data_IF_366715688600
#
_entry.id   IF_366715688600
#
_cell.length_a   1.000
_cell.length_b   1.000
_cell.length_c   1.000
_cell.angle_alpha   90.00
_cell.angle_beta   90.00
_cell.angle_gamma   90.00
#
_symmetry.space_group_name_H-M   'P 1'
#
loop_
_entity.id
_entity.type
_entity.pdbx_description
1 polymer ?
#
# COMPACT_ATOMS: atom_id res chain seq x y z
N UNK A 1 2.26 19.59 4.66
CA UNK A 1 1.40 19.34 5.51
C UNK A 1 0.89 18.22 6.34
N UNK A 2 1.00 17.83 7.12
CA UNK A 2 0.98 16.37 8.29
C UNK A 2 -0.77 15.98 8.05
N UNK A 3 -0.78 15.04 7.94
CA UNK A 3 -2.19 14.19 8.23
C UNK A 3 -2.81 14.08 9.96
N UNK A 4 -3.78 14.43 10.01
CA UNK A 4 -4.83 14.65 11.54
C UNK A 4 -4.85 12.78 11.19
N UNK A 5 -5.33 12.19 10.92
CA UNK A 5 -5.88 10.41 10.37
C UNK A 5 -5.91 10.11 9.42
N UNK A 6 -6.20 8.72 9.88
CA UNK A 6 -6.06 7.58 8.62
C UNK A 6 -7.15 6.93 8.78
N UNK A 7 -7.77 6.77 7.69
CA UNK A 7 -9.22 5.86 8.06
C UNK A 7 -8.85 4.50 6.46
N UNK A 8 -9.00 3.44 7.07
CA UNK A 8 -8.61 2.27 6.29
C UNK A 8 -10.21 1.70 6.28
N UNK A 9 -10.56 1.23 4.66
CA UNK A 9 -11.58 0.05 5.11
C UNK A 9 -10.90 -1.17 5.27
N UNK A 10 -11.93 -1.78 5.89
CA UNK A 10 -11.92 -4.01 6.27
C UNK A 10 -11.00 -5.03 5.03
N UNK A 11 -11.25 -4.50 3.58
CA UNK A 11 -11.09 -4.96 2.56
C UNK A 11 -9.37 -4.73 2.35
N UNK A 12 -9.20 -3.42 2.79
CA UNK A 12 -7.61 -3.10 2.45
C UNK A 12 -7.12 -3.30 3.69
N UNK A 13 -7.14 -3.82 5.07
CA UNK A 13 -6.89 -4.26 6.42
C UNK A 13 -6.63 -5.79 5.59
N UNK A 14 -7.88 -6.50 5.49
CA UNK A 14 -7.34 -8.28 4.97
C UNK A 14 -6.35 -8.38 4.00
N UNK A 15 -6.26 -7.11 2.43
CA UNK A 15 -5.22 -7.07 1.90
C UNK A 15 -3.65 -6.95 2.09
N UNK A 16 -3.82 -6.20 3.18
CA UNK A 16 -2.18 -5.82 3.89
C UNK A 16 -1.97 -6.96 4.33
N UNK A 17 -2.90 -7.34 5.50
CA UNK A 17 -2.36 -8.51 6.49
C UNK A 17 -2.14 -9.76 5.56
N UNK A 18 -2.87 -10.20 4.77
CA UNK A 18 -2.68 -11.54 4.57
C UNK A 18 -1.65 -11.23 3.64
N UNK A 19 -1.01 -10.02 2.56
CA UNK A 19 0.01 -9.63 1.92
C UNK A 19 1.61 -10.10 3.62
N UNK A 20 1.66 -9.59 4.10
CA UNK A 20 2.09 -9.61 5.30
C UNK A 20 2.48 -10.93 5.80
N UNK A 21 1.29 -11.50 5.58
CA UNK A 21 1.73 -13.29 6.00
C UNK A 21 1.72 -14.08 5.24
N UNK A 22 2.23 -13.77 3.75
CA UNK A 22 2.64 -14.59 2.43
C UNK A 22 4.07 -15.00 3.03
N UNK A 23 4.82 -14.74 3.26
CA UNK A 23 6.10 -14.92 4.16
C UNK A 23 6.87 -14.27 5.32
N UNK A 24 7.60 -14.80 6.21
CA UNK A 24 8.20 -14.26 7.36
C UNK A 24 9.93 -14.12 6.78
N UNK A 25 9.99 -14.44 5.68
CA UNK A 25 11.63 -14.52 5.69
C UNK A 25 11.63 -13.55 4.91
N UNK A 26 11.19 -12.77 4.43
CA UNK A 26 11.38 -11.17 3.86
C UNK A 26 10.02 -10.48 4.03
N UNK A 27 10.66 -9.07 4.36
CA UNK A 27 9.45 -8.25 4.37
C UNK A 27 8.67 -8.27 2.82
N UNK A 28 7.46 -7.52 2.99
CA UNK A 28 6.69 -7.03 1.47
C UNK A 28 5.98 -6.11 1.37
N UNK A 29 6.00 -5.54 0.61
CA UNK A 29 5.46 -4.34 0.14
C UNK A 29 4.57 -4.07 -0.73
N UNK A 30 3.91 -3.07 -0.81
CA UNK A 30 2.53 -2.45 -1.83
C UNK A 30 2.11 -1.00 -1.28
N UNK A 31 1.22 -0.29 -2.51
CA UNK A 31 0.65 0.75 -2.46
C UNK A 31 -0.44 0.99 -2.15
N UNK A 32 -0.86 1.95 -1.39
CA UNK A 32 -1.99 2.44 -0.95
C UNK A 32 -2.95 3.22 -2.15
N UNK A 33 -4.54 2.72 -2.33
CA UNK A 33 -5.21 3.25 -3.06
C UNK A 33 -6.51 4.28 -2.63
N UNK A 34 -6.48 5.54 -2.70
CA UNK A 34 -7.17 6.48 -2.16
C UNK A 34 -7.61 8.09 -2.31
N UNK A 35 -8.00 8.76 -1.43
CA UNK A 35 -7.53 10.14 -1.37
C UNK A 35 -7.75 10.42 0.23
N UNK A 36 -7.04 12.11 0.00
CA UNK A 36 -6.68 13.08 1.13
C UNK A 36 -8.25 13.47 0.98
N UNK A 37 -9.31 13.60 2.64
CA UNK A 37 -10.01 14.35 2.47
C UNK A 37 -9.73 15.73 3.31
N UNK A 38 -9.95 17.08 3.13
CA UNK A 38 -9.80 18.42 3.86
C UNK A 38 -11.18 18.54 4.26
N UNK A 39 -10.91 18.23 5.66
CA UNK A 39 -12.30 19.33 6.60
C UNK A 39 -11.95 20.29 6.94
N UNK A 40 -13.61 20.83 7.14
CA UNK A 40 -14.07 22.86 7.61
C UNK A 40 -13.12 22.75 8.47
N UNK A 41 -12.88 22.37 9.34
CA UNK A 41 -12.03 22.10 10.49
C UNK A 41 -10.61 21.89 10.91
N UNK A 42 -10.09 22.16 9.61
CA UNK A 42 -8.56 21.88 9.46
C UNK A 42 -7.95 20.64 9.37
N UNK A 43 -8.91 19.47 9.81
CA UNK A 43 -8.59 18.10 9.97
C UNK A 43 -8.44 17.83 8.50
N UNK A 44 -6.93 16.48 8.18
CA UNK A 44 -6.57 16.23 7.26
C UNK A 44 -6.47 14.55 6.83
N UNK A 45 -7.57 14.22 6.67
CA UNK A 45 -7.73 12.51 6.41
C UNK A 45 -7.23 11.99 4.81
N UNK A 46 -6.61 10.83 5.28
CA UNK A 46 -6.11 9.96 4.54
C UNK A 46 -7.60 9.15 4.07
N UNK A 47 -7.95 8.68 3.24
CA UNK A 47 -8.77 7.99 3.27
C UNK A 47 -8.20 6.94 2.35
N UNK A 48 -8.55 5.20 2.29
CA UNK A 48 -7.59 3.53 1.94
C UNK A 48 -8.59 3.25 1.84
N UNK A 49 -9.07 2.95 0.19
CA UNK A 49 -10.00 1.74 -0.30
C UNK A 49 -9.80 0.83 -1.01
N UNK A 50 -8.39 1.16 -1.45
CA UNK A 50 -8.05 0.07 -2.06
C UNK A 50 -6.46 -0.37 -1.44
N UNK A 51 -5.93 -1.37 -2.43
CA UNK A 51 -4.24 -1.89 -1.80
C UNK A 51 -4.08 -2.45 -2.81
N UNK A 52 -2.33 -2.24 -3.46
CA UNK A 52 -1.88 -2.96 -4.66
C UNK A 52 -1.06 -3.18 -3.97
N UNK A 53 -0.88 -5.07 -3.57
CA UNK A 53 0.69 -5.45 -3.45
C UNK A 53 1.77 -5.40 -4.41
N UNK A 54 3.07 -5.08 -4.29
CA UNK A 54 3.79 -5.03 -5.51
C UNK A 54 4.51 -6.15 -5.53
N UNK A 55 5.16 -6.78 -6.73
CA UNK A 55 6.04 -7.25 -6.39
C UNK A 55 7.62 -6.69 -6.26
N UNK A 56 8.18 -7.35 -5.38
CA UNK A 56 9.60 -7.53 -5.37
C UNK A 56 10.75 -7.43 -6.74
N UNK A 57 10.90 -6.74 -6.82
CA UNK A 57 12.14 -6.70 -8.07
C UNK A 57 13.50 -6.66 -7.75
N UNK A 58 13.89 -6.03 -6.27
CA UNK A 58 14.71 -6.08 -5.28
C UNK A 58 15.17 -6.95 -4.08
N UNK A 59 15.62 -7.56 -3.69
CA UNK A 59 15.54 -8.83 -2.33
C UNK A 59 16.12 -8.11 -1.30
N UNK A 60 16.91 -7.46 -1.43
CA UNK A 60 18.21 -6.43 -0.53
C UNK A 60 17.29 -6.53 0.69
N UNK A 61 17.63 -6.78 1.92
CA UNK A 61 16.96 -6.94 3.40
C UNK A 61 16.80 -5.67 3.72
N UNK A 62 16.92 -4.17 3.23
CA UNK A 62 16.96 -3.03 3.95
C UNK A 62 16.48 -2.32 2.73
N UNK A 63 15.84 -2.26 1.58
CA UNK A 63 15.39 -2.02 0.66
C UNK A 63 14.34 -2.01 0.07
N UNK A 64 13.38 -1.50 0.97
CA UNK A 64 11.78 -1.57 0.11
C UNK A 64 12.00 -0.08 -0.76
N UNK A 65 11.88 -0.02 -1.66
CA UNK A 65 11.36 1.12 -2.54
C UNK A 65 10.41 0.67 -3.72
N UNK A 66 9.56 1.35 -4.34
CA UNK A 66 8.74 1.16 -5.13
C UNK A 66 9.52 1.69 -6.84
N UNK A 67 9.39 1.13 -7.85
CA UNK A 67 10.20 0.75 -8.75
C UNK A 67 9.23 2.29 -9.74
N UNK A 68 9.75 3.59 -10.03
CA UNK A 68 9.15 4.57 -10.35
C UNK A 68 8.12 3.60 -11.98
N UNK A 69 8.67 2.72 -12.57
CA UNK A 69 7.02 2.13 -13.52
C UNK A 69 6.08 1.56 -12.45
N UNK A 70 6.63 0.91 -11.54
CA UNK A 70 5.44 0.10 -10.63
C UNK A 70 4.41 1.29 -10.31
N UNK A 71 4.96 2.40 -9.42
CA UNK A 71 4.66 3.98 -9.34
C UNK A 71 3.34 4.36 -10.82
N UNK A 72 4.33 4.59 -11.57
CA UNK A 72 3.42 4.63 -13.15
C UNK A 72 1.70 3.60 -13.50
N UNK A 73 2.33 2.42 -13.61
CA UNK A 73 1.31 1.70 -13.87
C UNK A 73 0.12 1.77 -12.65
N UNK A 74 0.40 1.62 -11.42
CA UNK A 74 -0.34 1.96 -10.00
C UNK A 74 -1.49 3.03 -10.35
N UNK A 75 -0.36 4.04 -10.87
CA UNK A 75 -1.60 5.95 -10.64
C UNK A 75 -2.52 5.42 -12.16
N UNK A 76 -1.93 5.18 -13.92
CA UNK A 76 -2.90 4.19 -14.10
C UNK A 76 -4.28 3.86 -14.11
N UNK A 77 -3.91 2.45 -12.81
CA UNK A 77 -4.90 2.08 -12.71
C UNK A 77 -6.20 2.84 -11.89
N UNK A 78 -5.53 3.40 -10.99
CA UNK A 78 -6.18 4.47 -10.44
C UNK A 78 -6.96 5.70 -10.91
N UNK A 79 -6.63 5.82 -12.05
CA UNK A 79 -7.24 6.69 -13.12
C UNK A 79 -8.35 6.24 -13.24
N UNK A 80 -8.24 4.73 -13.75
CA UNK A 80 -8.99 3.62 -14.48
C UNK A 80 -10.56 3.83 -13.27
N UNK A 81 -9.88 3.81 -12.04
CA UNK A 81 -10.83 3.16 -10.90
C UNK A 81 -12.12 4.45 -10.62
N UNK A 82 -10.60 5.45 -10.86
CA UNK A 82 -11.44 7.12 -10.49
C UNK A 82 -12.78 7.39 -11.96
N UNK A 83 -12.38 6.85 -13.34
CA UNK A 83 -13.41 7.13 -13.99
C UNK A 83 -14.64 5.81 -13.70
N UNK A 84 -14.03 4.18 -13.30
CA UNK A 84 -15.37 3.80 -13.49
C UNK A 84 -16.01 3.96 -12.16
N UNK A 85 -15.47 4.39 -10.96
CA UNK A 85 -16.19 4.33 -9.78
C UNK A 85 -17.10 6.06 -9.26
N UNK A 86 -16.57 6.63 -10.58
CA UNK A 86 -17.16 8.31 -9.96
C UNK A 86 -16.19 9.21 -9.19
N UNK A 87 -15.35 8.05 -8.31
CA UNK A 87 -14.66 8.66 -7.10
C UNK A 87 -12.93 8.59 -7.55
N UNK A 88 -12.97 10.10 -7.62
CA UNK A 88 -11.14 10.35 -6.98
C UNK A 88 -10.65 9.03 -6.00
N UNK A 89 -9.91 8.43 -6.96
CA UNK A 89 -8.70 7.58 -6.22
C UNK A 89 -7.44 7.97 -6.82
N UNK A 90 -6.09 7.90 -6.04
CA UNK A 90 -4.98 8.11 -6.08
C UNK A 90 -4.42 7.32 -5.54
N UNK A 91 -2.49 7.21 -6.26
CA UNK A 91 -1.83 6.51 -4.44
C UNK A 91 -1.41 7.51 -3.85
N UNK A 92 -1.95 7.21 -2.79
CA UNK A 92 -1.74 8.31 -1.56
C UNK A 92 -0.74 7.55 -0.49
N UNK A 93 -0.21 6.18 -0.80
CA UNK A 93 0.64 5.78 0.65
C UNK A 93 1.49 4.73 -0.01
N UNK A 94 2.08 3.92 0.86
CA UNK A 94 2.60 2.71 0.79
C UNK A 94 2.67 1.96 2.16
N UNK A 95 2.13 0.56 2.29
CA UNK A 95 2.70 -0.46 3.26
C UNK A 95 4.12 -1.23 3.17
N UNK A 96 4.28 -1.96 4.44
CA UNK A 96 5.39 -3.08 4.51
C UNK A 96 5.24 -3.86 5.64
N UNK A 97 5.52 -5.03 5.13
CA UNK A 97 5.84 -6.00 6.50
C UNK A 97 6.89 -5.79 7.25
N UNK A 98 7.28 -5.89 8.77
CA UNK A 98 7.79 -6.50 9.62
C UNK A 98 8.12 -7.98 10.02
N UNK A 99 8.32 -8.77 9.30
CA UNK A 99 8.58 -10.12 10.25
C UNK A 99 9.07 -10.40 11.26
N UNK A 100 9.05 -10.43 12.39
CA UNK A 100 9.56 -11.02 14.11
C UNK A 100 10.52 -9.90 14.42
N UNK A 101 10.07 -8.46 13.38
CA UNK A 101 10.52 -7.51 14.17
C UNK A 101 9.25 -5.92 14.76
N UNK A 102 9.83 -5.10 15.40
CA UNK A 102 9.04 -4.52 15.95
C UNK A 102 8.02 -3.59 14.73
N UNK A 103 7.04 -2.86 14.71
CA UNK A 103 6.34 -2.40 14.19
C UNK A 103 6.65 -0.89 13.68
N UNK A 104 7.79 -0.33 14.45
CA UNK A 104 8.32 0.86 14.89
C UNK A 104 9.05 1.12 13.35
N UNK A 105 9.04 2.23 12.52
CA UNK A 105 9.88 2.54 11.29
C UNK A 105 11.23 2.43 11.91
N UNK A 106 11.97 2.15 10.87
CA UNK A 106 13.58 1.99 10.69
C UNK A 106 13.72 3.29 10.46
N UNK A 107 15.18 3.62 10.22
CA UNK A 107 15.70 5.00 9.65
C UNK A 107 15.48 5.44 7.81
N UNK A 108 15.61 4.15 7.62
CA UNK A 108 15.07 3.47 6.10
C UNK A 108 14.22 4.08 6.06
N UNK A 109 13.55 3.33 6.73
CA UNK A 109 11.81 3.63 6.28
C UNK A 109 11.13 4.86 6.35
N UNK A 110 11.62 5.97 7.34
CA UNK A 110 11.68 7.19 7.31
C UNK A 110 12.55 8.26 6.03
N UNK A 111 13.78 7.81 6.21
CA UNK A 111 14.36 8.45 4.73
C UNK A 111 13.28 8.12 3.29
N UNK A 112 12.67 6.74 3.01
CA UNK A 112 11.88 6.59 2.34
C UNK A 112 10.22 7.37 2.40
N UNK A 113 9.85 7.50 3.39
CA UNK A 113 8.56 7.84 3.46
C UNK A 113 9.02 9.65 3.46
N UNK A 114 9.95 10.08 3.89
CA UNK A 114 10.42 11.28 3.52
C UNK A 114 10.69 11.94 2.11
N UNK A 115 11.07 10.86 1.10
CA UNK A 115 11.00 11.08 -0.14
C UNK A 115 9.86 10.91 -0.92
N UNK A 116 8.94 10.21 -0.32
CA UNK A 116 7.69 10.19 -1.00
C UNK A 116 6.80 11.33 -0.86
N UNK A 117 6.78 11.92 0.42
CA UNK A 117 6.40 13.06 1.06
C UNK A 117 6.90 14.62 0.05
N UNK A 118 7.74 14.39 -0.50
CA UNK A 118 8.58 15.34 -1.59
C UNK A 118 7.40 15.35 -2.88
N UNK A 119 6.64 14.46 -2.86
CA UNK A 119 5.91 14.16 -3.81
C UNK A 119 4.39 14.32 -3.69
N UNK A 120 4.12 13.83 -2.94
CA UNK A 120 2.83 14.38 -1.97
C UNK A 120 2.96 14.59 -0.70
N UNK A 121 2.90 15.99 0.00
CA UNK A 121 3.18 15.77 1.41
C UNK A 121 2.09 15.27 2.31
N UNK A 122 1.04 14.79 1.87
CA UNK A 122 -0.08 13.78 2.22
C UNK A 122 -0.02 12.14 2.23
N UNK A 123 1.39 11.57 1.66
CA UNK A 123 1.68 10.54 1.81
C UNK A 123 1.77 9.71 2.94
N UNK A 124 1.45 8.91 2.57
CA UNK A 124 1.15 8.13 4.22
C UNK A 124 1.68 6.89 4.25
N UNK A 125 2.59 6.24 5.20
CA UNK A 125 3.43 5.09 5.29
C UNK A 125 2.67 4.22 6.50
N UNK A 126 2.59 2.61 5.86
CA UNK A 126 1.66 2.01 6.62
C UNK A 126 2.65 0.76 7.16
N UNK A 127 3.10 0.00 8.36
CA UNK A 127 4.03 -1.06 8.94
C UNK A 127 2.85 -2.04 9.14
N UNK A 128 3.39 -2.97 8.97
CA UNK A 128 2.77 -4.43 9.89
C UNK A 128 3.52 -5.15 10.12
N UNK A 129 3.63 -4.93 11.06
CA UNK A 129 4.26 -6.55 12.07
C UNK A 129 3.67 -7.44 12.76
N UNK A 130 4.66 -8.64 11.94
CA UNK A 130 4.18 -10.02 11.83
C UNK A 130 4.77 -10.81 12.35
N UNK A 131 4.64 -12.22 13.01
CA UNK A 131 5.25 -13.23 13.28
C UNK A 131 5.59 -13.24 14.67
N UNK A 132 5.34 -12.36 15.17
CA UNK A 132 5.95 -11.81 16.84
C UNK A 132 4.94 -12.94 17.71
N UNK A 133 5.91 -13.18 18.29
CA UNK A 133 5.38 -14.27 19.51
C UNK A 133 6.06 -13.83 20.70
N UNK A 134 5.23 -13.91 21.72
CA UNK A 134 5.80 -14.05 23.03
C UNK A 134 5.90 -14.71 23.82
N UNK A 135 6.77 -14.91 25.37
CA UNK A 135 7.37 -15.89 25.78
C UNK A 135 5.87 -17.20 26.24
N UNK A 136 4.79 -16.65 26.21
CA UNK A 136 3.45 -17.82 26.54
C UNK A 136 2.82 -18.37 25.39
N UNK A 137 3.80 -17.98 23.96
CA UNK A 137 2.69 -18.29 22.49
C UNK A 137 2.00 -17.57 22.04
N UNK A 138 1.71 -16.25 22.60
CA UNK A 138 0.74 -15.43 22.03
C UNK A 138 1.24 -14.75 20.79
N UNK A 139 0.57 -14.90 19.87
CA UNK A 139 1.03 -14.55 18.19
C UNK A 139 0.33 -12.96 18.40
N UNK A 140 1.13 -11.96 17.85
CA UNK A 140 0.79 -10.37 18.31
C UNK A 140 0.76 -9.72 16.35
N UNK A 141 0.14 -8.91 16.40
CA UNK A 141 -0.09 -8.17 15.28
C UNK A 141 -0.46 -6.90 15.08
N UNK A 142 1.16 -6.18 14.87
CA UNK A 142 0.96 -4.95 14.90
C UNK A 142 0.49 -3.84 13.53
N UNK A 143 0.14 -2.98 13.67
CA UNK A 143 0.01 -1.94 12.78
C UNK A 143 0.25 -0.17 13.13
N UNK A 144 0.75 0.47 12.17
CA UNK A 144 1.11 1.85 12.81
C UNK A 144 0.85 2.41 11.34
N UNK A 145 0.20 3.56 11.46
CA UNK A 145 0.72 4.74 10.27
C UNK A 145 1.79 6.04 10.67
N UNK A 146 2.53 6.33 9.87
CA UNK A 146 3.38 7.52 10.06
C UNK A 146 3.81 8.49 8.64
N UNK A 147 4.04 9.54 9.07
CA UNK A 147 4.77 10.04 8.37
C UNK A 147 6.05 10.76 8.82
N UNK A 148 6.91 11.02 7.56
CA UNK A 148 8.46 11.70 8.34
C UNK A 148 7.95 13.20 8.56
N UNK A 149 8.69 13.59 9.38
CA UNK A 149 8.63 15.22 10.13
C UNK A 149 9.56 15.75 9.80
N UNK A 150 9.82 17.05 8.89
CA UNK A 150 11.00 18.34 8.17
C UNK A 150 11.34 18.53 9.66
N UNK A 151 12.67 17.68 9.16
CA UNK A 151 14.61 17.91 9.70
C UNK A 151 14.77 18.97 10.38
N UNK A 152 14.02 19.63 11.60
CA UNK A 152 14.79 20.68 12.48
C UNK A 152 15.56 19.84 13.46
N UNK A 153 15.16 18.57 14.19
CA UNK A 153 16.01 17.62 14.71
C UNK A 153 15.77 16.32 14.82
N UNK A 154 16.45 15.05 13.73
CA UNK A 154 16.85 13.91 13.79
C UNK A 154 15.29 13.64 12.74
N UNK A 155 15.51 12.69 11.77
CA UNK A 155 14.85 11.62 11.29
C UNK A 155 13.79 11.40 11.74
N UNK A 156 12.91 11.80 12.37
CA UNK A 156 11.98 11.27 13.22
C UNK A 156 10.20 11.20 12.37
N UNK A 157 9.66 9.83 12.73
CA UNK A 157 8.11 9.42 12.31
C UNK A 157 7.52 9.95 13.26
N UNK A 158 6.64 10.70 12.88
CA UNK A 158 4.96 10.75 13.81
C UNK A 158 4.23 9.54 13.55
N UNK A 159 3.69 8.95 14.70
CA UNK A 159 2.61 7.92 14.35
C UNK A 159 1.29 8.71 13.92
N UNK A 160 0.31 8.30 13.12
CA UNK A 160 -1.03 8.85 12.65
C UNK A 160 -1.77 8.18 12.91
N UNK A 161 -3.01 8.34 13.96
CA UNK A 161 -4.18 7.37 14.24
C UNK A 161 -4.66 6.71 13.18
N UNK A 162 -4.32 5.80 13.18
CA UNK A 162 -5.08 4.78 12.00
C UNK A 162 -6.28 3.88 12.62
N UNK A 163 -7.62 3.84 11.99
CA UNK A 163 -8.91 3.84 12.53
C UNK A 163 -9.91 2.97 10.93
N UNK A 164 -10.63 1.79 11.28
CA UNK A 164 -11.55 1.02 10.55
C UNK A 164 -12.49 2.03 9.77
N UNK A 165 -12.80 1.64 8.78
CA UNK A 165 -14.25 2.75 7.76
C UNK A 165 -15.52 1.56 8.21
N UNK A 166 -16.28 1.70 9.10
CA UNK A 166 -16.98 0.85 8.93
C UNK A 166 -18.96 1.32 7.67
N UNK A 167 -17.71 1.02 6.52
CA UNK A 167 -18.94 1.29 5.58
C UNK A 167 -18.55 0.47 4.35
N UNK A 168 -19.67 -0.77 4.02
CA UNK A 168 -18.94 -1.14 3.24
C UNK A 168 -19.75 -0.63 2.31
N UNK A 169 -18.57 -0.28 1.33
CA UNK A 169 -18.69 -0.36 -0.44
C UNK A 169 -17.92 -1.16 -1.14
N UNK A 170 -18.07 -2.02 -1.47
CA UNK A 170 -17.35 -2.99 -1.90
C UNK A 170 -16.97 -3.00 -3.21
N UNK A 171 -16.03 -2.20 -3.74
CA UNK A 171 -15.69 -1.58 -4.90
C UNK A 171 -15.62 -2.58 -6.16
N UNK A 172 -16.43 -3.86 -6.76
CA UNK A 172 -15.43 -4.71 -7.68
C UNK A 172 -15.22 -4.11 -8.80
N UNK A 173 -13.58 -4.25 -8.34
CA UNK A 173 -12.63 -4.28 -9.82
C UNK A 173 -12.51 -5.74 -10.32
N UNK A 174 -12.70 -5.55 -11.63
CA UNK A 174 -12.62 -6.95 -12.15
C UNK A 174 -11.76 -7.08 -12.59
N UNK A 175 -11.17 -8.17 -11.96
CA UNK A 175 -9.52 -8.65 -12.01
C UNK A 175 -8.66 -8.51 -14.13
N UNK A 176 -7.67 -8.04 -13.35
CA UNK A 176 -6.60 -7.41 -15.10
C UNK A 176 -6.55 -8.31 -15.72
N UNK A 177 -6.54 -8.31 -17.35
CA UNK A 177 -6.09 -9.52 -17.80
C UNK A 177 -4.80 -10.23 -17.92
N UNK A 178 -4.02 -11.17 -17.24
CA UNK A 178 -3.34 -12.27 -17.52
C UNK A 178 -2.39 -12.19 -18.88
N UNK A 179 -1.97 -11.27 -19.06
CA UNK A 179 -1.13 -11.05 -20.39
C UNK A 179 0.14 -12.65 -20.39
N UNK A 180 -0.14 -13.67 -21.17
CA UNK A 180 0.50 -14.32 -22.14
C UNK A 180 0.22 -14.11 -23.46
N UNK A 181 1.66 -13.63 -24.01
CA UNK A 181 1.82 -13.30 -25.54
C UNK A 181 1.65 -14.95 -26.07
N UNK A 182 0.73 -15.04 -27.22
CA UNK A 182 0.78 -15.09 -28.57
C UNK A 182 2.16 -16.61 -29.49
N UNK A 183 1.23 -17.79 -29.50
CA UNK A 183 1.72 -18.85 -30.59
C UNK A 183 1.43 -18.39 -31.94
N UNK A 184 1.55 -17.87 -33.20
CA UNK A 184 1.15 -17.96 -34.03
C UNK A 184 1.66 -19.69 -34.52
N UNK A 185 -0.02 -20.39 -34.96
CA UNK A 185 0.61 -21.42 -36.12
C UNK A 185 -0.89 -21.08 -37.43
N UNK A 186 -0.80 -19.99 -38.36
CA UNK A 186 -1.85 -20.67 -39.57
C UNK A 186 -1.18 -21.42 -40.51
N UNK A 187 -2.18 -22.31 -40.26
CA UNK A 187 -2.83 -23.88 -41.70
C UNK A 187 -4.28 -24.23 -40.93
N UNK A 188 -5.12 -24.72 -42.06
CA UNK A 188 -5.12 -24.30 -43.23
C UNK A 188 -6.45 -24.34 -43.61
N UNK A 189 -7.31 -24.20 -44.44
CA UNK A 189 -8.69 -24.58 -45.09
C UNK A 189 -9.04 -26.29 -45.27
N UNK A 190 -10.15 -26.77 -44.76
CA UNK A 190 -10.27 -27.96 -45.50
C UNK A 190 -11.84 -27.99 -44.97
N UNK A 191 -12.34 -28.81 -46.54
CA UNK A 191 -13.78 -28.16 -46.70
C UNK A 191 -14.57 -29.70 -46.70
N UNK A 192 -15.65 -30.05 -46.02
CA UNK A 192 -16.67 -31.18 -46.46
C UNK A 192 -16.68 -32.13 -45.45
N UNK A 193 -18.19 -32.56 -44.75
CA UNK A 193 -18.80 -32.69 -45.71
C UNK A 193 -20.66 -32.26 -44.95
#
# INVERSE_FOLDING_TARGET
MSLTSVKMSEEVWLTCATHAFSTETEEIMGLLLGDIQHSKNGSVTALIWGASPQTRSDRRKDRVETNPEQLAAASALTDKMTVTTGRTTRVIGWYHSHPHITVLPSHVNVRTQAMYQLLDSGFIGLIFSCYNEDANKIGKIQVIAFQSSDGKQNSMSRPIPLSPVNKSSIIHIDSSPSSSENLTTRSGYFKGR
#
